data_IF_301808784911
#
_entry.id   IF_301808784911
#
_cell.length_a   1.000
_cell.length_b   1.000
_cell.length_c   1.000
_cell.angle_alpha   90.00
_cell.angle_beta   90.00
_cell.angle_gamma   90.00
#
_symmetry.space_group_name_H-M   'P 1'
#
loop_
_entity.id
_entity.type
_entity.pdbx_description
1 polymer ?
#
# COMPACT_ATOMS: atom_id res chain seq x y z
N UNK A 1 2.83 -41.16 12.26
CA UNK A 1 4.13 -40.16 12.11
C UNK A 1 3.41 -39.22 11.88
N UNK A 2 3.82 -38.20 12.53
CA UNK A 2 2.84 -36.61 11.64
C UNK A 2 3.80 -36.11 10.35
N UNK A 3 3.24 -36.47 9.39
CA UNK A 3 3.52 -35.73 8.12
C UNK A 3 3.07 -33.66 8.41
N UNK A 4 4.39 -33.74 8.63
CA UNK A 4 4.18 -31.65 8.48
C UNK A 4 4.78 -31.48 7.14
N UNK A 5 3.83 -31.02 6.62
CA UNK A 5 4.00 -30.37 4.91
C UNK A 5 4.71 -29.10 5.35
N UNK A 6 6.26 -28.90 4.76
CA UNK A 6 6.97 -28.25 4.40
C UNK A 6 6.76 -27.60 3.17
N UNK A 7 6.44 -26.61 2.83
CA UNK A 7 6.49 -25.53 1.44
C UNK A 7 8.20 -25.02 1.19
N UNK A 8 8.35 -25.18 0.12
CA UNK A 8 9.46 -24.89 -0.51
C UNK A 8 9.18 -23.78 -1.33
N UNK A 9 9.67 -22.37 -0.97
CA UNK A 9 9.16 -20.86 -1.76
C UNK A 9 10.70 -20.41 -1.90
N UNK A 10 10.77 -20.34 -2.99
CA UNK A 10 11.86 -19.28 -3.82
C UNK A 10 11.72 -18.07 -3.98
N UNK A 11 10.53 -17.26 -3.72
CA UNK A 11 10.27 -15.56 -3.68
C UNK A 11 9.25 -15.67 -2.71
N UNK A 12 9.56 -14.66 -1.77
CA UNK A 12 8.94 -14.44 -0.98
C UNK A 12 8.88 -12.56 -0.87
N UNK A 13 7.28 -11.78 -1.20
CA UNK A 13 7.08 -11.10 -1.08
C UNK A 13 6.51 -10.34 0.28
N UNK A 14 6.93 -9.10 0.62
CA UNK A 14 6.34 -8.58 1.55
C UNK A 14 5.78 -6.79 1.20
N UNK A 15 4.51 -6.70 1.70
CA UNK A 15 4.06 -5.49 1.09
C UNK A 15 3.83 -4.56 2.71
N UNK A 16 4.78 -4.01 2.91
CA UNK A 16 4.85 -3.13 4.29
C UNK A 16 3.22 -2.29 4.46
N UNK A 17 2.96 -2.14 5.12
CA UNK A 17 1.95 -0.87 4.99
C UNK A 17 2.10 0.10 6.37
N UNK A 18 2.83 1.13 5.74
CA UNK A 18 3.39 2.47 6.56
C UNK A 18 1.46 3.35 6.75
N UNK A 19 1.36 4.02 7.70
CA UNK A 19 0.35 4.28 8.04
C UNK A 19 -0.69 5.28 7.63
N UNK A 20 -1.72 4.83 7.39
CA UNK A 20 -2.43 5.66 6.09
C UNK A 20 -3.23 6.66 6.99
N UNK A 21 -3.19 8.32 6.64
CA UNK A 21 -4.04 9.41 6.94
C UNK A 21 -5.16 9.48 5.87
N UNK A 22 -6.15 10.30 6.45
CA UNK A 22 -7.67 10.78 5.12
C UNK A 22 -8.15 11.56 6.38
N UNK A 23 -8.30 12.65 5.45
CA UNK A 23 -8.75 14.15 6.68
C UNK A 23 -10.12 14.40 5.45
N UNK A 24 -10.97 15.38 5.79
CA UNK A 24 -11.81 15.80 5.02
C UNK A 24 -12.78 17.04 5.70
N UNK A 25 -13.20 18.06 5.09
CA UNK A 25 -14.02 19.36 5.48
C UNK A 25 -14.83 19.21 4.74
N UNK A 26 -16.24 19.81 5.02
CA UNK A 26 -16.88 19.83 4.16
C UNK A 26 -17.80 21.12 4.54
N UNK A 27 -18.06 22.15 3.62
CA UNK A 27 -19.40 22.90 4.57
C UNK A 27 -20.17 23.84 2.99
N UNK A 28 -21.40 23.73 3.54
CA UNK A 28 -22.39 23.96 2.69
C UNK A 28 -22.82 25.53 2.13
N UNK A 29 -23.18 26.37 1.21
CA UNK A 29 -23.07 27.53 0.87
C UNK A 29 -23.80 28.02 -0.50
N UNK A 30 -24.62 29.15 -0.48
CA UNK A 30 -25.29 29.53 -1.11
C UNK A 30 -25.93 28.63 -2.63
N UNK A 31 -26.95 28.44 -2.45
CA UNK A 31 -27.32 27.87 -3.92
C UNK A 31 -27.72 26.54 -4.02
N UNK A 32 -27.38 26.05 -2.93
CA UNK A 32 -27.69 24.82 -2.71
C UNK A 32 -26.71 23.97 -3.00
N UNK A 33 -25.31 24.23 -2.86
CA UNK A 33 -23.85 23.98 -3.19
C UNK A 33 -23.27 23.19 -1.83
N UNK A 34 -22.74 22.21 -2.06
CA UNK A 34 -21.81 21.51 -1.29
C UNK A 34 -20.31 21.56 -1.48
N UNK A 35 -19.27 22.14 -0.90
CA UNK A 35 -18.15 21.92 -0.92
C UNK A 35 -17.48 20.90 0.10
N UNK A 36 -16.58 19.96 -0.51
CA UNK A 36 -15.47 19.09 0.29
C UNK A 36 -14.52 19.54 -0.26
N UNK A 37 -13.67 19.54 0.61
CA UNK A 37 -11.77 19.36 0.68
C UNK A 37 -11.62 17.80 1.16
N UNK A 38 -10.99 17.28 0.54
CA UNK A 38 -10.67 15.63 1.08
C UNK A 38 -8.98 16.11 0.43
N UNK A 39 -7.87 15.30 1.99
CA UNK A 39 -6.71 14.90 2.05
C UNK A 39 -6.76 13.58 2.40
N UNK A 40 -5.38 12.93 1.79
CA UNK A 40 -5.54 11.50 1.61
C UNK A 40 -4.05 11.35 1.12
N UNK A 41 -3.68 10.51 2.02
CA UNK A 41 -2.19 9.26 1.61
C UNK A 41 -2.28 9.02 -0.02
N UNK A 42 -1.72 9.13 -0.63
CA UNK A 42 -0.97 8.55 -1.89
C UNK A 42 -0.93 7.18 -1.70
N UNK A 43 -1.77 5.78 -0.89
CA UNK A 43 -1.51 4.58 -0.64
C UNK A 43 0.26 4.14 -1.33
N UNK A 44 1.54 3.95 -0.33
CA UNK A 44 2.15 4.08 -0.76
C UNK A 44 2.48 1.94 -0.74
N UNK A 45 3.57 2.24 -2.00
CA UNK A 45 3.11 0.81 -2.18
C UNK A 45 5.02 0.44 -2.04
N UNK A 46 5.00 -0.32 -1.28
CA UNK A 46 6.41 -0.56 -0.52
C UNK A 46 6.12 -1.99 -0.96
N UNK A 47 7.41 -2.76 -1.79
CA UNK A 47 7.78 -4.10 -2.14
C UNK A 47 9.39 -4.89 -1.60
N UNK A 48 9.30 -5.60 -0.31
CA UNK A 48 10.15 -6.08 -0.60
C UNK A 48 10.30 -7.69 -1.09
N UNK A 49 11.70 -7.75 -1.82
CA UNK A 49 11.14 -9.08 -2.22
C UNK A 49 12.72 -9.88 -1.84
N UNK A 50 12.74 -11.02 -1.40
CA UNK A 50 14.07 -11.69 -1.20
C UNK A 50 14.22 -13.10 -2.26
N UNK A 51 15.24 -12.66 -2.70
CA UNK A 51 15.33 -13.86 -3.67
C UNK A 51 16.75 -15.34 -2.93
N UNK A 52 16.51 -16.57 -3.25
CA UNK A 52 17.25 -17.37 -2.47
C UNK A 52 18.64 -17.77 -3.89
N UNK A 53 19.45 -17.95 -2.71
CA UNK A 53 21.01 -18.39 -3.74
C UNK A 53 20.32 -20.42 -4.45
N UNK A 54 19.81 -20.31 -5.66
CA UNK A 54 19.84 -21.94 -6.00
C UNK A 54 18.00 -22.13 -5.54
N UNK A 55 16.88 -21.26 -6.17
CA UNK A 55 15.93 -21.37 -5.93
C UNK A 55 15.05 -21.74 -4.41
N UNK A 56 15.11 -21.55 -3.44
CA UNK A 56 14.84 -22.66 -2.19
C UNK A 56 15.09 -21.58 -0.81
N UNK A 57 14.27 -21.88 -0.33
CA UNK A 57 14.27 -20.79 1.36
C UNK A 57 15.31 -21.93 2.06
N UNK A 58 14.76 -23.42 1.58
CA UNK A 58 15.38 -24.62 2.14
C UNK A 58 17.35 -24.20 2.87
N UNK A 59 17.99 -24.02 1.34
CA UNK A 59 18.82 -23.37 1.23
C UNK A 59 19.78 -22.57 1.70
N UNK A 60 18.89 -21.77 2.69
CA UNK A 60 18.93 -20.42 3.38
C UNK A 60 19.77 -19.43 2.86
N UNK A 61 20.28 -19.51 2.01
CA UNK A 61 21.47 -18.33 1.60
C UNK A 61 20.74 -17.51 0.87
N UNK A 62 20.42 -16.31 0.59
CA UNK A 62 20.04 -15.38 0.31
C UNK A 62 20.61 -14.61 -0.66
N UNK A 63 20.24 -14.62 -1.83
CA UNK A 63 21.33 -13.94 -3.14
C UNK A 63 21.02 -12.11 -3.04
N UNK A 64 19.83 -12.22 -2.72
CA UNK A 64 19.22 -10.52 -3.62
C UNK A 64 18.15 -10.54 -2.71
N UNK A 65 18.05 -9.00 -2.29
CA UNK A 65 17.21 -8.31 -1.24
C UNK A 65 17.12 -6.83 -2.10
N UNK A 66 15.60 -6.83 -3.07
CA UNK A 66 15.08 -5.75 -4.12
C UNK A 66 14.30 -5.06 -2.64
N UNK A 67 14.95 -3.87 -2.17
CA UNK A 67 13.35 -3.25 -1.78
C UNK A 67 13.07 -1.71 -2.60
N UNK A 68 12.27 -2.27 -2.91
CA UNK A 68 11.78 -1.22 -4.15
C UNK A 68 10.30 -0.35 -3.23
N UNK A 69 10.10 1.32 -3.27
CA UNK A 69 9.09 1.56 -2.75
C UNK A 69 8.91 2.99 -3.68
N UNK A 70 7.65 3.42 -3.61
CA UNK A 70 7.00 4.26 -4.82
C UNK A 70 5.99 4.91 -3.94
N UNK A 71 6.26 6.23 -3.67
CA UNK A 71 5.45 7.64 -2.57
C UNK A 71 5.11 8.43 -4.17
N UNK A 72 3.93 8.81 -4.15
CA UNK A 72 3.14 9.91 -5.02
C UNK A 72 2.74 10.84 -4.15
N UNK A 73 3.14 11.09 -3.28
CA UNK A 73 2.63 12.09 -2.14
C UNK A 73 1.24 12.38 -1.49
N UNK A 74 1.00 13.29 -0.67
CA UNK A 74 -0.29 13.42 -0.45
C UNK A 74 -1.26 14.19 -2.16
N UNK A 75 -2.68 13.04 -2.14
CA UNK A 75 -3.48 13.31 -2.85
C UNK A 75 -4.59 14.68 -1.98
N UNK A 76 -4.89 15.71 -2.91
CA UNK A 76 -5.55 16.59 -2.60
C UNK A 76 -6.93 16.39 -3.41
N UNK A 77 -8.01 16.72 -3.03
CA UNK A 77 -9.10 16.92 -3.88
C UNK A 77 -10.26 17.81 -3.21
N UNK A 78 -11.30 18.76 -4.20
CA UNK A 78 -12.35 19.19 -3.91
C UNK A 78 -13.19 18.71 -5.16
N UNK A 79 -14.51 18.51 -3.99
CA UNK A 79 -15.64 18.01 -4.63
C UNK A 79 -16.80 19.25 -4.42
N UNK A 80 -17.53 19.26 -5.75
CA UNK A 80 -18.64 19.98 -5.44
C UNK A 80 -19.75 19.33 -5.84
N UNK A 81 -21.15 19.23 -4.72
CA UNK A 81 -22.48 18.70 -5.16
C UNK A 81 -22.99 19.78 -5.42
N UNK A 82 -24.12 19.88 -5.70
CA UNK A 82 -25.28 20.46 -5.76
C UNK A 82 -26.55 19.53 -6.02
N UNK A 83 -27.72 20.10 -5.21
CA UNK A 83 -28.85 19.50 -5.07
C UNK A 83 -29.83 20.53 -5.60
N UNK A 84 -30.15 20.66 -7.08
CA UNK A 84 -31.14 20.93 -7.60
C UNK A 84 -32.90 20.30 -7.74
#
# INVERSE_FOLDING_TARGET
>A
YNEFKVYDIDKTEQYPKFGSYFAWFETQSWADLIYRFEVRDSRDRCRIRTRYINGTIANGVIDEIEDSCSDAGPVYAIKIRGTF
#
